data_IF_976745040160
#
_entry.id   IF_976745040160
#
_cell.length_a   1.000
_cell.length_b   1.000
_cell.length_c   1.000
_cell.angle_alpha   90.00
_cell.angle_beta   90.00
_cell.angle_gamma   90.00
#
_symmetry.space_group_name_H-M   'P 1'
#
loop_
_entity.id
_entity.type
_entity.pdbx_description
1 polymer ?
#
# COMPACT_ATOMS: atom_id res chain seq x y z
N UNK A 1 4.65 -7.02 -59.11
CA UNK A 1 4.98 -7.82 -57.89
C UNK A 1 5.42 -7.42 -56.85
N UNK A 2 4.33 -6.81 -56.02
CA UNK A 2 5.01 -6.51 -54.23
C UNK A 2 5.17 -7.25 -53.49
N UNK A 3 6.74 -6.58 -52.46
CA UNK A 3 6.97 -7.63 -51.84
C UNK A 3 6.45 -6.37 -50.46
N UNK A 4 5.78 -6.29 -49.90
CA UNK A 4 5.25 -6.10 -48.61
C UNK A 4 5.28 -7.27 -47.30
N UNK A 5 6.74 -7.23 -46.86
CA UNK A 5 7.07 -7.88 -45.52
C UNK A 5 6.54 -7.31 -44.15
N UNK A 6 5.09 -7.45 -43.61
CA UNK A 6 4.65 -6.73 -42.65
C UNK A 6 5.54 -7.29 -41.28
N UNK A 7 6.69 -5.97 -40.90
CA UNK A 7 7.63 -6.36 -39.43
C UNK A 7 6.11 -5.96 -38.08
N UNK A 8 6.18 -7.77 -38.01
CA UNK A 8 5.55 -8.08 -36.78
C UNK A 8 6.33 -7.57 -35.50
N UNK A 9 6.00 -6.60 -34.74
CA UNK A 9 6.62 -6.00 -33.58
C UNK A 9 5.66 -6.74 -32.51
N UNK A 10 6.34 -7.58 -32.05
CA UNK A 10 5.94 -7.95 -30.62
C UNK A 10 5.03 -6.98 -29.58
N UNK A 11 4.19 -7.14 -29.58
CA UNK A 11 3.02 -6.36 -28.42
C UNK A 11 4.13 -6.75 -27.83
N UNK A 12 4.47 -6.23 -26.43
CA UNK A 12 4.86 -5.75 -25.06
C UNK A 12 3.42 -5.79 -24.69
N UNK A 13 2.57 -6.52 -24.22
CA UNK A 13 1.35 -6.70 -23.19
C UNK A 13 1.67 -6.01 -21.84
N UNK A 14 1.44 -4.31 -22.28
CA UNK A 14 1.30 -3.81 -20.65
C UNK A 14 0.42 -3.94 -20.00
N UNK A 15 0.53 -5.39 -19.41
CA UNK A 15 -0.45 -5.69 -18.03
C UNK A 15 0.32 -5.32 -16.90
N UNK A 16 -1.01 -4.09 -16.51
CA UNK A 16 -0.74 -3.21 -15.70
C UNK A 16 0.07 -4.45 -14.26
N UNK A 17 1.16 -4.15 -13.65
CA UNK A 17 2.08 -4.95 -12.38
C UNK A 17 0.88 -5.08 -11.27
N UNK A 18 0.60 -6.50 -10.98
CA UNK A 18 -0.68 -6.64 -10.30
C UNK A 18 0.29 -6.22 -8.45
N UNK A 19 -0.86 -5.59 -8.14
CA UNK A 19 -0.49 -5.06 -6.76
C UNK A 19 -0.67 -6.07 -5.60
N UNK A 20 0.53 -6.12 -5.43
CA UNK A 20 1.24 -7.17 -4.14
C UNK A 20 1.01 -6.45 -3.44
N UNK A 21 0.69 -7.56 -2.29
CA UNK A 21 -0.24 -7.14 -0.64
C UNK A 21 1.86 -6.73 -0.02
N UNK A 22 2.05 -5.71 0.56
CA UNK A 22 3.51 -5.36 1.03
C UNK A 22 3.20 -5.80 2.33
N UNK A 23 2.38 -5.56 3.08
CA UNK A 23 2.45 -6.00 4.37
C UNK A 23 1.26 -7.28 4.56
N UNK A 24 1.58 -8.36 5.56
CA UNK A 24 0.31 -9.51 5.81
C UNK A 24 -0.38 -8.62 6.99
N UNK A 25 -1.29 -9.92 7.50
CA UNK A 25 -2.64 -9.41 8.13
C UNK A 25 -1.35 -9.06 10.01
N UNK A 26 -0.64 -10.00 9.98
CA UNK A 26 0.22 -9.80 11.65
C UNK A 26 0.74 -8.62 11.26
N UNK A 27 1.34 -7.90 10.47
CA UNK A 27 2.10 -6.95 10.65
C UNK A 27 1.38 -5.76 10.88
N UNK A 28 0.07 -5.93 10.28
CA UNK A 28 -1.09 -4.46 10.60
C UNK A 28 -1.30 -4.44 12.36
N UNK A 29 -1.31 -5.30 13.00
CA UNK A 29 -1.07 -5.68 14.28
C UNK A 29 -0.16 -5.38 14.78
N UNK A 30 1.10 -5.23 14.09
CA UNK A 30 2.48 -5.34 14.99
C UNK A 30 2.94 -3.61 14.99
N UNK A 31 1.90 -3.17 13.27
CA UNK A 31 2.19 -1.55 13.18
C UNK A 31 0.92 -0.83 14.68
N UNK A 32 -0.19 -1.19 14.30
CA UNK A 32 -1.06 -0.83 15.70
C UNK A 32 -0.22 -0.56 17.27
N UNK A 33 0.17 -1.55 17.09
CA UNK A 33 1.17 -1.66 18.85
C UNK A 33 1.81 -0.27 18.53
N UNK A 34 2.73 -0.19 18.02
CA UNK A 34 3.92 0.98 17.40
C UNK A 34 2.96 2.14 17.85
N UNK A 35 2.03 2.70 16.91
CA UNK A 35 1.64 3.35 16.84
C UNK A 35 0.82 3.84 18.26
N UNK A 36 0.41 3.13 18.85
CA UNK A 36 -0.69 2.79 20.15
C UNK A 36 0.27 3.68 21.09
N UNK A 37 1.70 3.25 21.04
CA UNK A 37 2.90 3.56 22.27
C UNK A 37 3.42 5.05 21.40
N UNK A 38 3.07 5.14 20.34
CA UNK A 38 3.31 7.13 19.72
C UNK A 38 2.74 7.52 20.29
N UNK A 39 1.15 7.34 20.07
CA UNK A 39 0.10 8.22 20.31
C UNK A 39 0.12 8.62 21.80
N UNK A 40 0.81 8.08 22.69
CA UNK A 40 1.06 8.57 24.02
C UNK A 40 2.17 10.08 24.01
N UNK A 41 3.06 9.90 23.07
CA UNK A 41 4.26 10.46 22.84
C UNK A 41 3.46 11.92 22.15
N UNK A 42 2.57 12.04 21.93
CA UNK A 42 2.36 13.15 20.23
C UNK A 42 0.86 13.55 21.07
N UNK A 43 0.48 12.74 21.83
CA UNK A 43 -1.62 13.50 22.06
C UNK A 43 -1.98 14.73 22.50
N UNK A 44 -0.66 15.95 22.97
CA UNK A 44 -0.84 17.01 23.13
C UNK A 44 -0.13 18.00 21.97
N UNK A 45 -0.28 17.47 20.55
CA UNK A 45 0.12 17.79 19.32
C UNK A 45 -0.94 17.70 18.71
N UNK A 46 -1.62 18.44 17.46
CA UNK A 46 -2.59 18.57 16.85
C UNK A 46 -2.27 17.31 15.40
N UNK A 47 -1.21 16.84 15.68
CA UNK A 47 -0.70 15.86 14.52
C UNK A 47 -1.59 14.29 15.39
N UNK A 48 -1.81 14.35 16.43
CA UNK A 48 -2.14 12.90 17.51
C UNK A 48 -3.67 12.72 16.82
N UNK A 49 -4.40 13.35 16.11
CA UNK A 49 -5.67 13.00 15.42
C UNK A 49 -5.28 11.83 14.46
N UNK A 50 -4.54 12.51 13.40
CA UNK A 50 -4.01 11.77 12.31
C UNK A 50 -3.35 9.99 12.74
N UNK A 51 -2.83 9.92 13.89
CA UNK A 51 -2.15 8.61 14.26
C UNK A 51 -3.47 8.24 14.89
N UNK A 52 -4.44 8.56 15.74
CA UNK A 52 -5.84 8.46 16.53
C UNK A 52 -6.41 7.51 14.83
N UNK A 53 -6.44 8.27 13.84
CA UNK A 53 -7.58 7.80 13.27
C UNK A 53 -6.61 6.42 12.27
N UNK A 54 -5.25 6.33 12.01
CA UNK A 54 -4.56 5.44 11.61
C UNK A 54 -4.76 4.73 12.34
N UNK A 55 -4.79 4.53 14.13
CA UNK A 55 -4.68 3.46 15.09
C UNK A 55 -6.10 2.46 14.89
N UNK A 56 -7.56 3.14 14.49
CA UNK A 56 -8.40 2.68 14.35
C UNK A 56 -8.87 2.51 13.10
N UNK A 57 -8.26 2.68 11.55
CA UNK A 57 -8.29 2.16 10.56
C UNK A 57 -7.48 0.71 10.56
N UNK A 58 -6.62 0.04 11.15
CA UNK A 58 -5.55 -0.63 11.04
C UNK A 58 -6.20 -1.41 12.25
N UNK A 59 -7.03 -1.24 13.07
CA UNK A 59 -8.02 -2.15 14.10
C UNK A 59 -8.99 -2.61 13.31
N UNK A 60 -9.88 -2.37 12.03
CA UNK A 60 -10.50 -2.86 11.35
C UNK A 60 -10.08 -3.90 9.99
N UNK A 61 -8.41 -3.82 9.81
CA UNK A 61 -7.95 -4.67 8.71
C UNK A 61 -7.29 -6.20 9.51
N UNK A 62 -6.91 -6.24 10.97
CA UNK A 62 -6.72 -6.76 11.58
C UNK A 62 -7.60 -7.74 12.39
#
# INVERSE_FOLDING_TARGET
MMTTDAIEQPQIDRQPTRSRAVFSQEDFGLIRTAIAHYLREVQDQPESVKYANLYHRLGRVA
#
